data_IF_666217978581
#
_entry.id   IF_666217978581
#
_cell.length_a   1.000
_cell.length_b   1.000
_cell.length_c   1.000
_cell.angle_alpha   90.00
_cell.angle_beta   90.00
_cell.angle_gamma   90.00
#
_symmetry.space_group_name_H-M   'P 1'
#
loop_
_entity.id
_entity.type
_entity.pdbx_description
1 polymer ?
#
# COMPACT_ATOMS: atom_id res chain seq x y z
N UNK A 1 -1.10 18.12 -82.69
CA UNK A 1 -2.18 18.99 -82.94
C UNK A 1 -3.28 17.50 -82.29
N UNK A 2 -3.80 17.68 -81.52
CA UNK A 2 -4.36 18.93 -80.69
C UNK A 2 -4.99 18.31 -78.93
N UNK A 3 -5.02 18.89 -78.10
CA UNK A 3 -5.31 19.31 -76.85
C UNK A 3 -6.88 19.26 -76.94
N UNK A 4 -7.74 18.87 -75.96
CA UNK A 4 -8.87 18.89 -75.53
C UNK A 4 -9.90 18.18 -74.73
N UNK A 5 -9.73 17.26 -73.73
CA UNK A 5 -10.84 17.80 -72.55
C UNK A 5 -10.91 16.82 -71.69
N UNK A 6 -10.69 16.91 -70.53
CA UNK A 6 -10.00 16.61 -69.13
C UNK A 6 -11.58 17.50 -68.39
N UNK A 7 -11.67 16.50 -67.10
CA UNK A 7 -12.38 16.04 -66.43
C UNK A 7 -13.87 15.85 -66.48
N UNK A 8 -14.48 14.50 -66.24
CA UNK A 8 -15.45 14.55 -65.89
C UNK A 8 -16.02 12.96 -65.66
N UNK A 9 -14.97 12.74 -64.41
CA UNK A 9 -15.31 11.11 -63.46
C UNK A 9 -14.88 11.71 -62.03
N UNK A 10 -15.80 12.01 -61.47
CA UNK A 10 -15.15 11.81 -59.75
C UNK A 10 -16.67 11.97 -59.64
N UNK A 11 -17.14 9.96 -59.31
CA UNK A 11 -18.25 9.77 -58.05
C UNK A 11 -18.17 8.02 -57.56
N UNK A 12 -18.11 8.15 -56.46
CA UNK A 12 -18.35 6.53 -55.74
C UNK A 12 -16.88 5.80 -56.13
N UNK A 13 -16.20 5.72 -55.32
CA UNK A 13 -15.33 4.93 -54.52
C UNK A 13 -14.80 5.66 -53.41
N UNK A 14 -15.30 5.44 -51.90
CA UNK A 14 -14.69 5.69 -50.71
C UNK A 14 -16.06 5.57 -49.51
N UNK A 15 -16.43 4.40 -49.27
CA UNK A 15 -16.96 4.13 -47.70
C UNK A 15 -16.83 3.02 -47.76
N UNK A 16 -15.62 2.52 -46.78
CA UNK A 16 -15.80 1.12 -46.06
C UNK A 16 -14.75 1.01 -45.13
N UNK A 17 -14.14 2.00 -44.64
CA UNK A 17 -13.13 2.09 -43.36
C UNK A 17 -13.55 2.24 -42.16
N UNK A 18 -14.67 2.65 -42.11
CA UNK A 18 -15.13 3.31 -40.49
C UNK A 18 -15.47 1.94 -39.70
N UNK A 19 -16.37 1.14 -40.20
CA UNK A 19 -17.44 0.04 -39.37
C UNK A 19 -16.42 -0.07 -38.29
N UNK A 20 -14.81 -0.90 -38.80
CA UNK A 20 -14.27 -2.27 -37.52
C UNK A 20 -14.11 -1.28 -36.43
N UNK A 21 -14.09 -0.07 -36.39
CA UNK A 21 -12.99 0.29 -35.01
C UNK A 21 -14.56 0.35 -33.62
N UNK A 22 -16.00 0.87 -34.38
CA UNK A 22 -16.73 0.80 -33.74
C UNK A 22 -17.67 0.20 -33.42
N UNK A 23 -17.72 -0.77 -33.97
CA UNK A 23 -18.20 -2.79 -34.05
C UNK A 23 -17.72 -2.88 -32.29
N UNK A 24 -16.58 -3.11 -32.60
CA UNK A 24 -16.13 -3.75 -31.15
C UNK A 24 -16.05 -2.76 -30.00
N UNK A 25 -16.08 -1.56 -29.77
CA UNK A 25 -17.04 -0.83 -28.77
C UNK A 25 -18.24 -1.09 -28.75
N UNK A 26 -18.95 -1.46 -29.47
CA UNK A 26 -20.15 -1.91 -29.36
C UNK A 26 -20.75 -3.02 -29.02
N UNK A 27 -19.54 -3.98 -29.39
CA UNK A 27 -19.95 -5.11 -28.51
C UNK A 27 -19.16 -5.83 -27.23
N UNK A 28 -18.49 -5.00 -26.88
CA UNK A 28 -17.71 -4.84 -25.83
C UNK A 28 -18.97 -4.30 -24.30
N UNK A 29 -19.63 -3.05 -24.88
CA UNK A 29 -20.19 -2.71 -23.70
C UNK A 29 -21.73 -3.67 -23.76
N UNK A 30 -21.68 -4.59 -24.24
CA UNK A 30 -23.24 -5.14 -24.25
C UNK A 30 -22.50 -6.37 -22.88
N UNK A 31 -21.43 -6.63 -22.44
CA UNK A 31 -20.91 -7.28 -21.15
C UNK A 31 -21.50 -6.70 -19.66
N UNK A 32 -21.31 -5.34 -19.61
CA UNK A 32 -21.51 -4.37 -18.32
C UNK A 32 -20.76 -4.12 -17.69
N UNK A 33 -20.86 -3.68 -16.82
CA UNK A 33 -19.38 -3.15 -16.19
C UNK A 33 -18.93 -4.03 -15.66
N UNK A 34 -16.84 -4.00 -15.61
CA UNK A 34 -16.00 -5.22 -14.57
C UNK A 34 -16.49 -4.43 -13.30
N UNK A 35 -17.08 -5.06 -11.97
CA UNK A 35 -16.77 -4.85 -10.77
C UNK A 35 -15.35 -5.50 -10.07
N UNK A 36 -15.62 -4.31 -9.37
CA UNK A 36 -14.03 -4.14 -8.73
C UNK A 36 -14.49 -3.99 -6.67
N UNK A 37 -13.77 -4.76 -6.50
CA UNK A 37 -14.54 -4.93 -5.24
C UNK A 37 -13.28 -4.32 -4.03
N UNK A 38 -13.78 -3.25 -3.12
CA UNK A 38 -12.98 -2.85 -2.42
C UNK A 38 -13.01 -2.99 -0.61
N UNK A 39 -12.31 -3.61 -0.42
CA UNK A 39 -12.24 -4.43 1.08
C UNK A 39 -11.47 -3.76 2.24
N UNK A 40 -11.84 -2.61 2.91
CA UNK A 40 -11.21 -1.77 3.30
C UNK A 40 -12.22 -1.14 5.19
N UNK A 41 -11.34 -1.63 5.99
CA UNK A 41 -12.27 -1.06 7.02
C UNK A 41 -12.48 0.91 6.98
N UNK A 42 -13.86 1.09 6.91
CA UNK A 42 -14.19 2.61 6.86
C UNK A 42 -14.79 3.20 8.35
N UNK A 43 -14.84 1.35 9.57
CA UNK A 43 -14.85 1.58 10.71
C UNK A 43 -14.30 0.68 11.42
N UNK A 44 -14.02 1.44 13.17
CA UNK A 44 -13.13 0.36 13.90
C UNK A 44 -12.12 0.92 13.74
N UNK A 45 -11.23 0.64 14.42
CA UNK A 45 -9.51 0.65 15.18
C UNK A 45 -9.13 1.14 13.65
N UNK A 46 -8.93 0.32 12.89
CA UNK A 46 -8.06 0.80 11.59
C UNK A 46 -8.63 1.80 10.31
N UNK A 47 -10.23 2.17 10.15
CA UNK A 47 -10.66 3.16 9.83
C UNK A 47 -9.99 4.36 9.48
N UNK A 48 -8.93 4.87 10.07
CA UNK A 48 -8.23 6.11 9.91
C UNK A 48 -7.36 5.87 8.97
N UNK A 49 -6.76 4.77 8.86
CA UNK A 49 -5.94 3.95 7.89
C UNK A 49 -6.27 3.57 6.15
N UNK A 50 -7.21 2.81 6.57
CA UNK A 50 -8.04 2.57 5.57
C UNK A 50 -9.13 2.87 4.83
N UNK A 51 -9.35 4.24 5.51
CA UNK A 51 -10.67 4.73 4.98
C UNK A 51 -9.98 5.71 3.37
N UNK A 52 -9.29 5.82 3.77
CA UNK A 52 -8.12 6.79 2.43
C UNK A 52 -8.24 5.95 1.32
N UNK A 53 -7.72 4.53 1.36
CA UNK A 53 -7.53 3.52 0.39
C UNK A 53 -8.48 3.38 -0.34
N UNK A 54 -10.10 3.32 0.52
CA UNK A 54 -11.03 3.48 -0.54
C UNK A 54 -11.22 4.69 -1.17
N UNK A 55 -11.03 5.80 -0.77
CA UNK A 55 -11.39 7.08 -1.98
C UNK A 55 -9.90 6.94 -2.66
N UNK A 56 -9.35 6.51 -2.63
CA UNK A 56 -8.13 6.25 -3.65
C UNK A 56 -8.52 5.36 -4.74
N UNK A 57 -9.10 4.30 -4.28
CA UNK A 57 -9.59 2.97 -5.23
C UNK A 57 -10.88 3.79 -6.07
N UNK A 58 -11.76 4.69 -5.63
CA UNK A 58 -12.50 5.20 -6.18
C UNK A 58 -12.28 6.49 -7.38
N UNK A 59 -10.95 7.46 -7.10
CA UNK A 59 -10.69 8.07 -7.63
C UNK A 59 -9.69 7.32 -8.89
N UNK A 60 -8.88 6.29 -8.82
CA UNK A 60 -8.07 5.75 -9.52
C UNK A 60 -9.16 5.01 -10.92
N UNK A 61 -10.44 4.25 -10.32
CA UNK A 61 -11.50 3.47 -11.12
C UNK A 61 -12.14 5.28 -11.71
N UNK A 62 -12.32 6.38 -11.45
CA UNK A 62 -12.67 7.20 -11.94
C UNK A 62 -11.86 7.79 -13.07
N UNK A 63 -10.65 7.87 -12.99
CA UNK A 63 -9.70 8.37 -13.90
C UNK A 63 -9.34 7.20 -14.93
N UNK A 64 -9.43 5.44 -14.50
CA UNK A 64 -9.44 4.57 -15.98
C UNK A 64 -10.66 4.60 -16.77
N UNK A 65 -12.14 5.05 -16.25
CA UNK A 65 -13.33 5.45 -16.93
C UNK A 65 -12.94 6.27 -17.75
N UNK A 66 -12.84 7.48 -17.11
CA UNK A 66 -12.50 8.52 -18.15
C UNK A 66 -11.60 8.46 -19.44
N UNK A 67 -10.59 7.24 -19.23
CA UNK A 67 -9.71 6.58 -20.25
C UNK A 67 -10.49 5.52 -20.98
N UNK A 68 -12.04 5.75 -20.84
CA UNK A 68 -12.48 4.68 -21.56
C UNK A 68 -12.71 3.52 -20.80
N UNK A 69 -12.18 2.87 -19.60
CA UNK A 69 -12.44 1.69 -19.40
C UNK A 69 -11.47 0.55 -19.44
N UNK A 70 -11.45 -0.59 -19.28
CA UNK A 70 -11.33 -1.69 -19.39
C UNK A 70 -11.66 -2.59 -20.45
N UNK A 71 -10.63 -2.98 -21.89
CA UNK A 71 -11.31 -3.25 -22.93
C UNK A 71 -12.58 -2.84 -23.39
N UNK A 72 -13.03 -1.65 -23.33
CA UNK A 72 -13.97 -0.66 -23.34
C UNK A 72 -15.14 -0.79 -22.73
N UNK A 73 -15.23 -1.74 -21.22
CA UNK A 73 -15.90 -1.72 -20.16
C UNK A 73 -15.51 -0.85 -19.13
N UNK A 74 -16.55 0.24 -18.33
CA UNK A 74 -16.50 0.54 -17.38
C UNK A 74 -16.63 -0.30 -16.10
N UNK A 75 -15.27 0.34 -15.36
CA UNK A 75 -15.51 -0.28 -13.93
C UNK A 75 -16.34 0.10 -12.97
N UNK A 76 -16.92 -0.54 -12.28
CA UNK A 76 -18.07 -0.13 -11.53
C UNK A 76 -17.11 -0.59 -9.74
N UNK A 77 -16.83 0.21 -8.82
CA UNK A 77 -16.40 -0.19 -7.62
C UNK A 77 -17.73 -0.90 -6.40
N UNK A 78 -17.25 -1.61 -6.34
CA UNK A 78 -18.43 -2.50 -4.99
C UNK A 78 -17.52 -2.14 -3.77
N UNK A 79 -18.20 -1.24 -2.54
CA UNK A 79 -17.38 -1.08 -1.74
C UNK A 79 -18.08 -1.77 -0.25
N UNK A 80 -17.17 -2.55 0.23
CA UNK A 80 -17.93 -2.92 1.30
C UNK A 80 -17.13 -2.70 2.84
N UNK A 81 -17.42 -2.25 4.11
CA UNK A 81 -17.18 -2.07 5.27
C UNK A 81 -16.82 -3.38 5.85
N UNK A 82 -15.59 -4.06 6.59
CA UNK A 82 -15.61 -5.53 7.32
C UNK A 82 -14.93 -4.40 8.75
N UNK A 83 -15.30 -3.02 9.20
CA UNK A 83 -15.27 -2.48 10.05
C UNK A 83 -14.25 -2.88 11.38
N UNK A 84 -13.14 -3.36 11.04
CA UNK A 84 -12.20 -3.59 11.54
C UNK A 84 -12.27 -5.15 11.96
N UNK A 85 -13.25 -5.63 12.03
CA UNK A 85 -13.50 -7.09 11.87
C UNK A 85 -13.04 -8.27 11.28
N UNK A 86 -12.34 -9.08 11.37
CA UNK A 86 -11.51 -9.83 10.68
C UNK A 86 -12.62 -11.06 10.55
N UNK A 87 -13.47 -11.66 11.13
CA UNK A 87 -14.30 -12.73 10.71
C UNK A 87 -15.48 -11.95 9.55
N UNK A 88 -15.71 -10.76 9.97
CA UNK A 88 -16.43 -10.06 8.90
C UNK A 88 -15.28 -9.62 7.31
N UNK A 89 -14.18 -9.30 7.46
CA UNK A 89 -13.23 -9.87 6.15
C UNK A 89 -13.61 -10.75 5.37
N UNK A 90 -13.71 -11.85 6.19
CA UNK A 90 -14.17 -13.42 5.16
C UNK A 90 -15.42 -13.28 4.59
N UNK A 91 -15.98 -12.85 5.28
CA UNK A 91 -17.50 -12.92 5.24
C UNK A 91 -17.98 -11.80 3.50
N UNK A 92 -16.91 -10.59 4.04
CA UNK A 92 -17.22 -9.27 2.63
C UNK A 92 -16.51 -10.17 1.83
N UNK A 93 -15.24 -10.75 1.73
CA UNK A 93 -14.72 -11.31 0.21
C UNK A 93 -15.12 -12.27 -0.68
N UNK A 94 -16.23 -13.36 0.44
CA UNK A 94 -17.03 -14.06 0.07
C UNK A 94 -17.97 -13.65 -0.93
N UNK A 95 -18.64 -12.54 -0.09
CA UNK A 95 -20.05 -11.27 -1.20
C UNK A 95 -19.33 -11.30 -2.09
N UNK A 96 -18.12 -10.27 -2.03
CA UNK A 96 -18.05 -9.64 -3.24
C UNK A 96 -17.62 -10.95 -4.47
N UNK A 97 -16.94 -11.61 -4.31
CA UNK A 97 -16.40 -12.79 -5.37
C UNK A 97 -17.77 -13.86 -5.24
N UNK A 98 -18.26 -14.48 -4.12
CA UNK A 98 -19.06 -15.16 -5.17
C UNK A 98 -21.18 -14.43 -5.24
N UNK A 99 -21.33 -13.54 -4.44
CA UNK A 99 -22.39 -12.65 -5.03
C UNK A 99 -22.20 -11.34 -6.25
N UNK A 100 -21.26 -10.55 -6.13
CA UNK A 100 -21.27 -9.72 -6.65
C UNK A 100 -20.18 -9.85 -8.28
N UNK A 101 -19.62 -10.71 -8.20
CA UNK A 101 -19.13 -11.48 -8.91
C UNK A 101 -17.91 -10.62 -9.45
N UNK A 102 -16.95 -9.94 -8.19
CA UNK A 102 -16.19 -9.03 -8.30
C UNK A 102 -14.73 -9.57 -9.73
N UNK A 103 -13.93 -9.03 -9.98
CA UNK A 103 -13.20 -9.05 -11.24
C UNK A 103 -11.45 -9.35 -10.37
N UNK A 104 -11.49 -8.38 -9.58
CA UNK A 104 -10.37 -8.29 -8.26
C UNK A 104 -10.84 -7.50 -6.86
N UNK A 105 -10.08 -8.04 -5.56
CA UNK A 105 -10.14 -6.95 -4.74
C UNK A 105 -9.23 -6.29 -4.18
N UNK A 106 -9.50 -5.45 -3.99
CA UNK A 106 -8.30 -4.06 -3.32
C UNK A 106 -8.78 -4.14 -2.38
N UNK A 107 -7.99 -4.54 -1.22
CA UNK A 107 -7.86 -4.36 0.15
C UNK A 107 -7.05 -5.39 1.09
N UNK A 108 -7.70 -4.84 2.28
CA UNK A 108 -7.05 -5.16 3.89
C UNK A 108 -5.79 -4.42 3.93
N UNK A 109 -5.78 -4.29 5.19
CA UNK A 109 -4.23 -3.94 5.86
C UNK A 109 -3.69 -4.55 6.65
N UNK A 110 -4.61 -4.97 7.67
CA UNK A 110 -4.01 -6.36 9.18
C UNK A 110 -3.42 -7.34 8.42
N UNK A 111 -2.34 -7.81 8.26
CA UNK A 111 -2.19 -9.31 8.41
C UNK A 111 -2.87 -10.46 8.72
N UNK A 112 -3.66 -9.75 9.99
CA UNK A 112 -5.05 -10.90 10.22
C UNK A 112 -5.89 -10.61 9.42
N UNK A 113 -6.31 -9.45 8.98
CA UNK A 113 -7.53 -9.58 7.83
C UNK A 113 -7.08 -10.37 6.94
N UNK A 114 -6.22 -9.60 6.17
CA UNK A 114 -5.45 -10.98 4.84
C UNK A 114 -5.58 -12.10 5.17
N UNK A 115 -4.91 -12.48 6.43
CA UNK A 115 -5.21 -14.20 6.60
C UNK A 115 -6.23 -14.68 6.44
N UNK A 116 -7.49 -13.60 7.33
CA UNK A 116 -8.96 -14.23 7.17
C UNK A 116 -9.16 -14.11 5.79
N UNK A 117 -9.28 -13.29 4.96
CA UNK A 117 -9.43 -13.54 3.79
C UNK A 117 -8.87 -14.63 2.81
N UNK A 118 -7.71 -15.24 2.71
CA UNK A 118 -6.76 -15.90 2.25
C UNK A 118 -7.59 -17.19 1.58
N UNK A 119 -8.17 -18.26 2.69
CA UNK A 119 -8.86 -19.02 2.25
C UNK A 119 -10.27 -19.08 1.62
N UNK A 120 -10.57 -17.91 1.51
CA UNK A 120 -11.44 -17.10 0.74
C UNK A 120 -11.76 -17.41 -0.85
N UNK A 121 -10.24 -16.63 -1.15
CA UNK A 121 -9.89 -15.84 -2.48
C UNK A 121 -9.31 -16.96 -3.15
N UNK A 122 -8.71 -18.35 -2.03
CA UNK A 122 -8.14 -19.33 -2.91
C UNK A 122 -9.30 -20.51 -3.07
N UNK A 123 -10.45 -20.81 -2.05
CA UNK A 123 -11.35 -21.39 -2.03
C UNK A 123 -12.25 -21.32 -3.58
N UNK A 124 -12.48 -20.02 -3.61
CA UNK A 124 -13.18 -19.01 -4.55
C UNK A 124 -12.70 -19.14 -6.20
N UNK A 125 -11.39 -19.21 -6.17
CA UNK A 125 -10.53 -18.50 -7.21
C UNK A 125 -10.67 -16.74 -7.84
N UNK A 126 -10.57 -16.25 -6.09
CA UNK A 126 -10.80 -14.94 -6.21
C UNK A 126 -9.50 -14.05 -6.33
N UNK A 127 -9.37 -12.95 -6.56
CA UNK A 127 -8.13 -12.43 -6.80
C UNK A 127 -7.90 -11.17 -5.72
N UNK A 128 -7.32 -11.05 -4.69
CA UNK A 128 -6.88 -10.32 -4.11
C UNK A 128 -5.41 -9.29 -3.91
N UNK A 129 -5.55 -7.70 -3.95
CA UNK A 129 -4.25 -6.94 -4.82
C UNK A 129 -4.08 -6.30 -2.77
N UNK A 130 -2.98 -6.52 -2.45
CA UNK A 130 -2.55 -6.06 -1.12
C UNK A 130 -1.60 -4.41 -0.91
N UNK A 131 -2.07 -4.26 -0.50
CA UNK A 131 -1.34 -3.03 -0.86
C UNK A 131 -0.46 -2.12 0.38
N UNK A 132 0.15 -2.99 1.20
CA UNK A 132 0.28 -2.43 2.47
C UNK A 132 1.89 -3.68 3.32
N UNK A 133 2.49 -3.24 3.65
CA UNK A 133 3.51 -3.88 4.60
C UNK A 133 2.90 -5.27 5.28
N UNK A 134 3.96 -6.00 5.32
CA UNK A 134 3.83 -7.72 6.02
C UNK A 134 4.56 -8.05 6.53
N UNK A 135 4.67 -8.67 7.22
CA UNK A 135 5.73 -10.28 7.53
C UNK A 135 6.41 -11.11 6.58
N UNK A 136 5.70 -11.51 5.38
CA UNK A 136 6.64 -11.86 4.70
C UNK A 136 6.34 -13.56 5.07
N UNK A 137 6.85 -14.40 4.76
CA UNK A 137 6.90 -16.05 4.93
C UNK A 137 4.69 -16.46 4.66
N UNK A 138 4.43 -15.77 3.61
CA UNK A 138 3.25 -16.16 3.50
C UNK A 138 3.42 -16.18 1.20
N UNK A 139 3.05 -17.14 0.93
CA UNK A 139 2.88 -17.70 -0.33
C UNK A 139 1.52 -17.84 -0.98
N UNK A 140 0.66 -16.96 -1.81
CA UNK A 140 -0.82 -17.67 -2.71
C UNK A 140 -0.85 -17.48 -4.14
N UNK A 141 -0.97 -18.18 -4.67
CA UNK A 141 -1.27 -17.67 -6.13
C UNK A 141 -2.24 -16.80 -6.12
N UNK A 142 -3.56 -16.14 -5.51
CA UNK A 142 -4.74 -15.58 -5.64
C UNK A 142 -4.13 -13.86 -4.69
N UNK A 143 -2.97 -14.10 -4.13
CA UNK A 143 -2.87 -12.77 -3.78
C UNK A 143 -1.56 -11.91 -4.04
N UNK A 144 -1.59 -10.62 -4.26
CA UNK A 144 -0.72 -10.06 -4.74
C UNK A 144 -0.15 -9.32 -3.99
N UNK A 145 1.13 -9.01 -3.39
CA UNK A 145 1.76 -8.40 -2.50
C UNK A 145 1.96 -7.20 -3.00
N UNK A 146 2.03 -5.69 -2.74
CA UNK A 146 2.37 -4.70 -2.97
C UNK A 146 3.33 -3.74 -2.67
N UNK A 147 2.69 -4.15 -1.11
CA UNK A 147 3.72 -3.73 -0.16
C UNK A 147 5.23 -3.94 0.63
N UNK A 148 5.52 -3.97 1.31
CA UNK A 148 7.37 -4.10 1.35
C UNK A 148 7.39 -5.28 2.64
N UNK A 149 8.22 -5.91 1.90
CA UNK A 149 8.57 -7.44 2.88
C UNK A 149 9.68 -6.73 4.31
N UNK A 150 9.64 -7.47 5.12
CA UNK A 150 10.61 -6.90 6.57
C UNK A 150 12.50 -6.94 5.07
N UNK A 151 12.50 -7.20 4.24
CA UNK A 151 13.95 -6.76 4.26
C UNK A 151 13.81 -5.68 2.95
N UNK A 152 12.83 -5.12 2.59
CA UNK A 152 12.81 -3.66 2.21
C UNK A 152 12.55 -2.58 2.54
N UNK A 153 11.71 -2.90 4.34
CA UNK A 153 11.38 -1.81 5.01
C UNK A 153 12.35 -1.50 6.31
N UNK A 154 11.80 -2.91 7.25
CA UNK A 154 12.37 -2.48 8.36
C UNK A 154 13.76 -3.09 8.29
N UNK A 155 14.71 -3.87 7.56
CA UNK A 155 15.90 -4.52 7.76
C UNK A 155 16.68 -2.87 7.27
N UNK A 156 16.36 -2.65 6.49
CA UNK A 156 17.10 -1.12 6.04
C UNK A 156 17.02 -0.20 7.28
N UNK A 157 15.49 -0.01 7.65
CA UNK A 157 15.74 0.80 8.78
C UNK A 157 16.34 0.81 9.67
N UNK A 158 16.59 -0.29 10.10
CA UNK A 158 17.48 -0.37 11.82
C UNK A 158 18.72 -0.55 11.27
N UNK A 159 19.57 -0.75 10.63
CA UNK A 159 20.55 -0.41 9.79
C UNK A 159 20.91 1.01 9.28
N UNK A 160 19.59 1.88 8.85
CA UNK A 160 20.11 3.14 8.80
C UNK A 160 19.93 3.82 10.90
N UNK A 161 19.14 3.45 11.69
CA UNK A 161 19.91 3.68 12.64
C UNK A 161 20.50 3.40 13.37
N UNK A 162 21.34 2.17 12.90
CA UNK A 162 22.37 1.32 14.04
C UNK A 162 24.22 2.27 12.87
N UNK A 163 23.70 2.36 11.64
CA UNK A 163 24.91 2.74 11.12
C UNK A 163 25.13 4.57 11.00
N UNK A 164 23.95 5.03 10.70
CA UNK A 164 23.87 6.80 10.56
C UNK A 164 23.87 7.38 11.98
N UNK A 165 22.76 6.58 13.07
CA UNK A 165 22.49 7.34 14.28
C UNK A 165 23.41 6.61 15.41
N UNK A 166 24.07 5.81 15.01
CA UNK A 166 25.04 4.90 16.39
C UNK A 166 24.10 4.16 17.65
N UNK A 167 22.96 4.25 16.86
CA UNK A 167 22.33 3.04 18.07
C UNK A 167 22.84 1.95 18.48
N UNK A 168 22.92 1.84 19.31
CA UNK A 168 23.24 0.21 20.11
C UNK A 168 22.07 -0.72 20.85
N UNK A 169 21.03 0.29 21.28
CA UNK A 169 19.55 -0.47 22.01
C UNK A 169 18.71 -0.37 21.55
N UNK A 170 17.70 -1.07 21.37
CA UNK A 170 16.73 -1.31 21.00
C UNK A 170 15.46 -1.67 21.34
N UNK A 171 14.19 -1.04 21.20
CA UNK A 171 12.79 -1.37 21.47
C UNK A 171 11.90 -1.77 20.74
N UNK A 172 11.17 -2.99 20.39
CA UNK A 172 10.17 -3.46 20.19
C UNK A 172 9.37 -3.02 20.00
N UNK A 173 8.61 -1.76 19.90
CA UNK A 173 7.09 -1.82 20.24
C UNK A 173 5.93 -2.09 19.22
N UNK A 174 5.20 -3.24 19.50
CA UNK A 174 4.08 -3.47 18.82
C UNK A 174 2.69 -3.56 19.24
N UNK A 175 1.67 -3.92 18.28
CA UNK A 175 0.01 -4.65 18.81
C UNK A 175 0.35 -5.65 18.83
N UNK A 176 -0.35 -6.44 19.11
CA UNK A 176 -0.78 -7.75 19.86
C UNK A 176 -0.76 -8.76 18.50
N UNK A 177 -0.63 -8.50 17.48
CA UNK A 177 -1.04 -9.56 16.51
C UNK A 177 -0.04 -10.32 15.68
N UNK A 178 -0.28 -10.80 14.23
CA UNK A 178 0.98 -11.93 13.67
C UNK A 178 1.85 -10.62 12.75
N UNK A 179 1.92 -9.40 12.39
CA UNK A 179 2.46 -8.33 11.87
C UNK A 179 3.80 -8.29 12.57
N UNK A 180 3.80 -7.74 14.01
CA UNK A 180 4.42 -7.03 14.79
C UNK A 180 5.09 -8.26 15.54
N UNK A 181 4.48 -9.22 15.95
CA UNK A 181 4.81 -10.53 16.43
C UNK A 181 5.83 -11.12 15.56
N UNK A 182 5.68 -11.15 14.13
CA UNK A 182 6.79 -12.33 13.24
C UNK A 182 7.69 -10.91 12.99
N UNK A 183 7.69 -10.08 12.51
CA UNK A 183 7.93 -8.37 12.23
C UNK A 183 9.88 -8.19 13.42
N UNK A 184 9.04 -8.17 14.47
CA UNK A 184 9.90 -8.25 15.89
C UNK A 184 10.77 -9.45 16.18
N UNK A 185 10.22 -10.47 15.94
CA UNK A 185 11.49 -12.17 15.85
C UNK A 185 12.35 -11.77 14.54
N UNK A 186 11.39 -11.64 13.84
CA UNK A 186 12.63 -10.95 12.17
C UNK A 186 13.73 -9.96 12.81
N UNK A 187 13.65 -8.98 13.62
CA UNK A 187 14.38 -8.32 13.78
C UNK A 187 15.24 -8.60 14.50
N UNK A 188 14.61 -8.88 15.92
CA UNK A 188 15.66 -9.33 17.39
C UNK A 188 16.21 -10.14 16.80
N UNK A 189 16.07 -11.25 16.12
CA UNK A 189 16.86 -12.55 15.35
C UNK A 189 18.42 -12.02 14.56
N UNK A 190 17.71 -10.25 13.81
CA UNK A 190 19.09 -9.34 12.97
C UNK A 190 19.55 -9.18 13.52
N UNK A 191 19.24 -8.11 14.56
CA UNK A 191 20.05 -7.54 16.03
C UNK A 191 21.13 -8.15 16.70
N UNK A 192 20.87 -9.53 16.86
CA UNK A 192 21.60 -10.65 17.65
C UNK A 192 22.19 -11.11 16.75
N UNK A 193 21.90 -11.32 15.13
CA UNK A 193 23.56 -11.29 13.98
C UNK A 193 24.14 -10.05 14.31
N UNK A 194 24.04 -8.68 14.40
CA UNK A 194 24.86 -7.61 14.59
C UNK A 194 25.57 -7.80 15.62
N UNK A 195 25.33 -8.71 16.64
CA UNK A 195 26.25 -8.34 17.90
C UNK A 195 25.82 -7.62 19.31
N UNK A 196 23.92 -7.10 19.11
CA UNK A 196 23.79 -6.96 20.04
C UNK A 196 23.15 -7.67 21.14
N UNK A 197 23.30 -7.22 22.52
CA UNK A 197 23.10 -8.16 23.58
C UNK A 197 21.44 -8.35 23.86
N UNK A 198 21.56 -9.76 24.76
CA UNK A 198 19.53 -9.89 24.34
C UNK A 198 19.41 -8.72 25.64
N UNK A 199 20.36 -8.25 27.08
CA UNK A 199 20.16 -7.10 27.82
C UNK A 199 20.07 -5.21 27.10
N UNK A 200 20.39 -5.58 25.47
CA UNK A 200 19.93 -4.22 24.98
C UNK A 200 18.86 -4.15 24.01
N UNK A 201 17.90 -5.22 23.87
CA UNK A 201 16.90 -5.59 23.33
C UNK A 201 15.61 -5.72 24.77
N UNK A 202 14.81 -4.79 24.43
CA UNK A 202 13.40 -4.38 24.96
C UNK A 202 12.49 -4.70 24.11
N UNK A 203 11.20 -5.79 24.14
CA UNK A 203 9.85 -5.83 23.47
C UNK A 203 9.05 -5.56 24.28
N UNK A 204 7.84 -4.71 23.78
CA UNK A 204 6.80 -4.45 24.28
C UNK A 204 5.51 -5.04 23.53
N UNK A 205 4.41 -5.54 23.58
CA UNK A 205 3.39 -5.95 22.89
C UNK A 205 1.93 -4.91 23.45
N UNK A 206 1.07 -4.65 23.07
CA UNK A 206 -0.20 -3.82 23.37
C UNK A 206 -1.20 -4.43 22.81
N UNK A 207 -2.88 -4.68 22.78
CA UNK A 207 -4.00 -4.99 22.14
C UNK A 207 -4.06 -3.63 21.15
N UNK A 208 -4.80 -3.82 19.99
CA UNK A 208 -5.49 -3.27 19.29
C UNK A 208 -6.51 -1.98 20.36
N UNK A 209 -6.00 -0.68 19.98
CA UNK A 209 -7.09 0.19 20.86
C UNK A 209 -6.48 0.88 21.92
N UNK A 210 -5.13 0.43 22.10
CA UNK A 210 -4.62 0.44 23.41
C UNK A 210 -4.37 2.12 23.12
N UNK A 211 -4.94 2.69 24.50
CA UNK A 211 -5.01 4.29 25.01
C UNK A 211 -3.91 4.50 25.98
N UNK A 212 -3.63 3.40 27.02
CA UNK A 212 -3.19 4.12 28.21
C UNK A 212 -1.20 3.97 27.77
N UNK A 213 -0.40 5.15 27.65
CA UNK A 213 0.73 4.58 27.84
C UNK A 213 1.73 4.96 28.49
N UNK A 214 0.87 5.42 29.51
CA UNK A 214 2.38 6.14 30.60
C UNK A 214 2.95 4.97 31.57
N UNK A 215 2.68 3.92 31.71
CA UNK A 215 3.31 2.56 32.11
C UNK A 215 4.78 2.68 30.83
N UNK A 216 4.17 2.15 29.88
CA UNK A 216 5.35 1.75 28.51
C UNK A 216 6.17 2.74 28.39
N UNK A 217 5.86 3.78 28.25
CA UNK A 217 6.68 4.62 27.61
C UNK A 217 7.54 5.61 29.39
N UNK A 218 7.42 5.28 30.74
CA UNK A 218 7.82 5.12 31.47
C UNK A 218 9.06 3.78 31.58
N UNK A 219 9.20 2.59 30.97
CA UNK A 219 10.07 1.93 30.75
C UNK A 219 10.73 2.02 29.78
N UNK A 220 10.47 2.15 28.61
CA UNK A 220 11.25 3.23 27.25
C UNK A 220 11.96 4.36 27.65
N UNK A 221 11.63 4.85 28.36
CA UNK A 221 12.39 5.87 28.99
C UNK A 221 13.51 5.53 30.29
N UNK A 222 13.12 4.91 30.86
CA UNK A 222 13.79 4.26 31.70
C UNK A 222 15.25 3.40 31.05
N UNK A 223 14.84 2.55 29.80
CA UNK A 223 15.48 1.89 29.44
C UNK A 223 16.75 2.34 28.40
N UNK A 224 15.93 3.74 27.69
CA UNK A 224 16.99 4.84 26.90
C UNK A 224 17.92 5.23 27.99
N UNK A 225 17.77 5.53 29.27
CA UNK A 225 18.40 6.63 29.91
C UNK A 225 19.63 6.32 30.65
N UNK A 226 19.44 5.29 30.15
CA UNK A 226 20.76 4.13 30.63
C UNK A 226 22.30 4.43 30.43
N UNK A 227 22.41 5.76 29.12
CA UNK A 227 23.74 5.59 28.88
C UNK A 227 24.38 5.21 27.18
N UNK A 228 23.52 3.85 26.89
CA UNK A 228 23.45 3.55 25.36
C UNK A 228 22.84 4.01 24.79
N UNK A 229 22.99 4.99 23.07
CA UNK A 229 22.27 5.37 22.13
C UNK A 229 20.98 4.20 22.17
N UNK A 230 19.93 4.35 22.28
CA UNK A 230 18.00 3.86 22.34
C UNK A 230 17.74 4.06 21.22
N UNK A 231 17.16 3.37 20.11
CA UNK A 231 16.06 3.64 19.64
C UNK A 231 14.59 3.09 19.86
N UNK A 232 13.53 3.36 19.35
CA UNK A 232 11.82 2.38 19.46
C UNK A 232 12.28 2.28 17.52
N UNK A 233 11.99 0.81 17.78
CA UNK A 233 11.08 0.53 16.16
C UNK A 233 9.55 -0.01 16.80
N UNK A 234 8.80 0.91 16.22
CA UNK A 234 7.41 0.83 16.10
C UNK A 234 6.84 0.96 15.26
N UNK A 235 5.95 -0.56 15.76
CA UNK A 235 5.18 -1.63 14.95
C UNK A 235 3.87 -1.82 15.45
N UNK A 236 3.44 -0.50 16.22
CA UNK A 236 2.39 -0.36 16.48
C UNK A 236 1.29 0.49 15.43
N UNK A 237 -0.05 -0.54 15.77
CA UNK A 237 -1.16 -0.29 14.25
C UNK A 237 -2.30 0.50 14.55
N UNK A 238 -2.57 1.04 13.96
CA UNK A 238 -4.19 2.19 13.87
C UNK A 238 -4.25 3.11 14.84
N UNK A 239 -5.65 2.89 15.64
CA UNK A 239 -5.67 4.13 16.74
C UNK A 239 -4.79 4.45 17.70
N UNK A 240 -3.97 3.18 17.91
CA UNK A 240 -2.86 3.36 19.57
C UNK A 240 -1.68 4.15 19.44
N UNK A 241 -1.21 4.40 17.53
CA UNK A 241 -0.48 5.29 17.67
C UNK A 241 -0.66 6.76 18.34
N UNK A 242 -1.88 7.75 18.08
CA UNK A 242 -2.26 8.75 18.32
C UNK A 242 -1.51 9.22 19.80
N UNK A 243 -2.02 7.74 20.68
CA UNK A 243 -1.87 8.14 22.36
C UNK A 243 -0.85 7.87 22.62
N UNK A 244 0.21 6.86 21.82
CA UNK A 244 1.89 6.74 22.14
C UNK A 244 2.47 7.93 21.48
N UNK A 245 2.64 8.62 20.25
CA UNK A 245 3.33 9.67 20.31
C UNK A 245 2.92 10.64 21.43
N UNK A 246 1.58 11.08 21.95
CA UNK A 246 1.42 12.04 22.75
C UNK A 246 2.14 11.77 23.72
N UNK A 247 1.96 10.49 24.75
CA UNK A 247 2.71 10.47 25.71
C UNK A 247 4.46 10.41 25.71
N UNK A 248 5.00 9.86 24.46
CA UNK A 248 6.02 10.33 24.77
C UNK A 248 6.66 11.86 25.05
N UNK A 249 5.93 12.46 24.36
CA UNK A 249 5.56 14.52 24.15
C UNK A 249 5.86 14.63 25.41
N UNK A 250 4.35 14.22 26.60
CA UNK A 250 3.84 14.49 27.56
C UNK A 250 5.31 13.51 28.66
N UNK A 251 5.98 12.90 28.54
CA UNK A 251 7.15 11.93 28.92
C UNK A 251 8.34 13.22 29.09
N UNK A 252 8.73 13.76 27.85
CA UNK A 252 9.47 14.56 27.24
C UNK A 252 11.01 14.00 27.00
N UNK A 253 10.10 12.77 26.37
CA UNK A 253 11.21 11.88 25.41
C UNK A 253 11.47 12.43 23.72
N UNK A 254 12.75 13.42 23.39
CA UNK A 254 12.95 14.27 22.45
C UNK A 254 13.13 13.01 21.17
N UNK A 255 13.20 13.20 20.52
CA UNK A 255 13.55 12.28 19.18
C UNK A 255 15.09 12.30 19.19
N UNK A 256 15.80 13.10 19.69
CA UNK A 256 17.49 13.76 19.93
C UNK A 256 17.69 12.32 20.96
N UNK A 257 16.88 12.20 21.49
CA UNK A 257 17.76 11.12 22.63
C UNK A 257 17.06 9.85 22.72
N UNK A 258 15.75 9.84 22.26
CA UNK A 258 15.35 8.10 21.76
C UNK A 258 14.34 8.59 20.40
N UNK A 259 15.50 8.36 19.71
CA UNK A 259 14.46 8.30 18.22
C UNK A 259 13.49 7.10 18.43
N UNK A 260 12.16 7.63 17.01
CA UNK A 260 11.04 6.27 17.16
C UNK A 260 11.26 6.28 15.76
N UNK A 261 11.73 4.86 15.00
CA UNK A 261 10.96 4.98 13.63
C UNK A 261 9.86 4.44 13.71
N UNK A 262 8.55 4.58 12.82
CA UNK A 262 7.45 3.44 12.94
C UNK A 262 7.79 3.13 11.21
N UNK A 263 6.93 1.91 11.55
CA UNK A 263 6.91 1.29 9.82
C UNK A 263 5.44 0.66 9.58
N UNK A 264 4.06 1.69 10.58
CA UNK A 264 2.83 1.73 10.47
C UNK A 264 1.98 2.62 10.68
N UNK A 265 2.90 4.42 10.62
CA UNK A 265 2.27 5.59 10.75
C UNK A 265 2.92 6.16 9.69
N UNK A 266 1.99 6.58 9.10
CA UNK A 266 2.14 7.50 7.41
C UNK A 266 1.94 8.75 7.98
N UNK A 267 1.31 9.40 6.85
CA UNK A 267 0.41 11.44 6.47
C UNK A 267 -0.62 10.93 7.37
N UNK A 268 -1.37 9.90 6.73
CA UNK A 268 -2.73 10.30 7.10
C UNK A 268 -3.19 9.70 9.11
N UNK A 269 -2.29 9.09 9.36
CA UNK A 269 -2.48 8.89 11.00
C UNK A 269 -2.26 9.76 11.46
N UNK A 270 -1.47 11.07 11.03
CA UNK A 270 -0.77 12.01 11.38
C UNK A 270 -1.72 13.41 11.16
N UNK A 271 -2.62 13.33 10.22
CA UNK A 271 -2.99 14.61 9.89
C UNK A 271 -4.61 15.20 11.08
N UNK A 272 -4.54 14.46 11.90
CA UNK A 272 -5.35 14.55 12.84
C UNK A 272 -5.15 15.31 14.01
N UNK A 273 -3.60 15.39 14.45
CA UNK A 273 -2.78 15.53 15.77
C UNK A 273 -1.90 16.55 15.67
N UNK A 274 -1.70 17.13 16.75
CA UNK A 274 -0.76 18.05 17.17
C UNK A 274 0.68 17.35 16.18
N UNK A 275 1.78 17.54 15.66
CA UNK A 275 2.91 17.12 15.30
C UNK A 275 4.23 18.22 15.64
N UNK A 276 3.72 18.71 16.10
CA UNK A 276 5.01 19.28 17.23
C UNK A 276 5.68 18.83 17.73
N UNK A 277 5.33 18.08 18.91
CA UNK A 277 6.21 17.05 19.67
C UNK A 277 6.56 16.18 19.04
N UNK A 278 6.51 15.74 17.38
CA UNK A 278 6.93 14.16 16.52
C UNK A 278 8.13 14.69 16.07
N UNK A 279 8.36 16.24 15.64
CA UNK A 279 9.56 16.78 15.17
C UNK A 279 10.89 15.88 15.08
N UNK A 280 11.19 15.35 14.18
CA UNK A 280 12.81 14.85 13.92
C UNK A 280 12.31 13.11 14.83
N UNK A 281 11.32 12.92 14.70
CA UNK A 281 11.06 11.09 14.69
C UNK A 281 11.04 10.53 13.52
N UNK A 282 10.94 9.57 13.15
CA UNK A 282 11.24 8.53 11.65
C UNK A 282 9.83 7.73 11.64
N UNK A 283 10.18 7.89 10.45
CA UNK A 283 8.78 6.57 9.40
C UNK A 283 10.04 6.00 8.48
N UNK A 284 9.92 4.74 8.36
CA UNK A 284 10.37 3.99 7.40
C UNK A 284 9.01 3.09 6.39
N UNK A 285 9.25 3.88 4.83
CA UNK A 285 8.22 3.78 3.94
C UNK A 285 8.71 3.48 2.67
N UNK A 286 8.17 2.86 1.71
CA UNK A 286 8.84 3.07 0.22
C UNK A 286 8.76 4.26 -0.35
N UNK A 287 7.35 5.17 0.29
CA UNK A 287 6.88 6.21 -0.52
C UNK A 287 6.26 6.99 0.53
N UNK A 288 6.87 8.70 0.10
CA UNK A 288 6.77 9.78 1.03
C UNK A 288 5.86 10.31 -0.18
N UNK A 289 4.52 11.69 0.88
CA UNK A 289 3.89 12.34 -0.10
C UNK A 289 5.11 13.88 -0.56
N UNK A 290 6.16 14.01 0.09
CA UNK A 290 7.32 14.89 -0.55
C UNK A 290 7.66 14.55 -1.59
N UNK A 291 8.18 13.35 -1.79
CA UNK A 291 8.92 12.91 -3.17
C UNK A 291 8.56 13.82 -4.24
N UNK A 292 9.36 14.56 -4.74
CA UNK A 292 9.26 15.50 -6.10
C UNK A 292 9.88 14.57 -7.43
N UNK A 293 8.60 14.12 -7.92
CA UNK A 293 8.81 13.32 -9.24
C UNK A 293 7.48 13.85 -10.00
N UNK A 294 7.33 14.31 -11.13
CA UNK A 294 6.24 14.74 -11.94
C UNK A 294 5.04 13.66 -11.76
N UNK A 295 5.53 12.27 -11.63
CA UNK A 295 3.86 11.57 -11.66
C UNK A 295 3.49 11.74 -10.19
N UNK A 296 4.47 11.74 -9.27
CA UNK A 296 3.86 12.08 -7.74
C UNK A 296 3.20 13.60 -7.68
N UNK A 297 3.58 14.53 -8.36
CA UNK A 297 3.03 15.93 -7.99
C UNK A 297 1.24 15.72 -9.07
N UNK A 298 1.53 15.06 -10.16
CA UNK A 298 0.36 14.98 -10.66
C UNK A 298 -0.54 13.75 -9.96
N UNK A 299 -0.33 13.03 -9.06
CA UNK A 299 -1.23 11.85 -8.39
C UNK A 299 -1.91 12.90 -7.54
N UNK A 300 -0.70 13.66 -6.83
CA UNK A 300 -1.53 14.14 -5.62
C UNK A 300 -2.06 15.56 -5.93
N UNK A 301 -2.30 16.30 -6.88
CA UNK A 301 -3.19 17.06 -7.89
C UNK A 301 -4.81 16.49 -7.75
N UNK A 302 -4.45 15.14 -8.57
CA UNK A 302 -4.93 14.45 -8.94
C UNK A 302 -6.12 14.42 -7.53
N UNK A 303 -5.38 13.59 -6.74
CA UNK A 303 -5.59 13.30 -5.48
C UNK A 303 -6.73 14.12 -4.66
N UNK A 304 -6.18 15.78 -4.45
CA UNK A 304 -6.22 16.69 -3.72
C UNK A 304 -7.81 17.30 -4.49
N UNK A 305 -8.06 17.28 -5.95
CA UNK A 305 -9.40 18.07 -6.67
C UNK A 305 -10.04 16.33 -6.04
N UNK A 306 -10.04 15.37 -6.38
CA UNK A 306 -10.62 14.45 -6.47
C UNK A 306 -11.51 14.12 -4.94
N UNK A 307 -10.83 14.45 -3.78
CA UNK A 307 -11.25 14.60 -2.48
C UNK A 307 -12.04 16.08 -2.22
N UNK A 308 -11.51 16.94 -3.10
CA UNK A 308 -12.14 18.05 -2.74
C UNK A 308 -11.44 19.01 -1.67
N UNK A 309 -10.25 18.45 -0.71
CA UNK A 309 -9.46 19.10 -0.04
C UNK A 309 -8.09 19.17 0.28
N UNK A 310 -7.93 20.32 -0.26
CA UNK A 310 -6.24 20.35 -0.57
C UNK A 310 -5.30 20.08 0.67
N UNK A 311 -5.73 19.79 2.06
CA UNK A 311 -5.14 19.42 3.22
C UNK A 311 -4.76 18.06 2.95
N UNK A 312 -5.74 17.10 2.29
CA UNK A 312 -5.58 15.68 2.21
C UNK A 312 -4.46 15.25 1.96
N UNK A 313 -3.83 14.16 2.79
CA UNK A 313 -2.12 13.55 2.07
C UNK A 313 -2.00 12.59 1.93
N UNK A 314 -1.39 12.47 0.94
CA UNK A 314 -1.24 11.01 0.52
C UNK A 314 0.21 9.66 1.30
N UNK A 315 0.17 8.59 1.03
CA UNK A 315 0.75 7.55 1.68
C UNK A 315 1.29 6.67 1.25
N UNK A 316 2.39 5.60 1.91
CA UNK A 316 2.84 4.53 1.18
C UNK A 316 1.45 3.16 0.68
N UNK A 317 0.77 3.44 1.45
CA UNK A 317 -0.31 1.78 0.92
C UNK A 317 -1.00 2.44 -0.02
N UNK A 318 -1.16 4.21 -0.24
CA UNK A 318 -1.87 4.57 -1.47
C UNK A 318 -1.11 4.75 -3.11
N UNK A 319 0.36 4.72 -2.83
CA UNK A 319 1.18 3.92 -3.84
C UNK A 319 0.80 2.94 -4.32
N UNK A 320 0.90 2.04 -3.48
CA UNK A 320 1.07 0.27 -3.57
C UNK A 320 -0.11 -0.37 -3.93
N UNK A 321 -1.15 0.67 -3.51
CA UNK A 321 -2.63 0.62 -4.12
C UNK A 321 -2.68 0.98 -6.42
N UNK A 322 -1.95 2.03 -6.13
CA UNK A 322 -2.12 2.72 -7.11
C UNK A 322 -0.99 1.75 -8.28
N UNK A 323 -0.24 0.76 -7.60
CA UNK A 323 0.97 0.20 -8.62
C UNK A 323 -0.03 -0.63 -8.54
N UNK A 324 -0.56 -1.31 -7.49
CA UNK A 324 -1.32 -3.03 -8.03
C UNK A 324 -2.32 -2.57 -9.05
N UNK A 325 -2.96 -1.27 -9.02
CA UNK A 325 -4.16 -1.07 -10.13
C UNK A 325 -3.93 -1.18 -11.11
N UNK A 326 -2.48 -0.23 -11.16
CA UNK A 326 -2.44 -0.19 -12.58
C UNK A 326 -1.85 -1.58 -12.93
N UNK A 327 -0.98 -2.60 -12.58
CA UNK A 327 -0.52 -3.67 -12.82
C UNK A 327 -1.42 -4.43 -13.28
N UNK A 328 -3.03 -4.88 -12.66
CA UNK A 328 -4.25 -5.52 -12.93
C UNK A 328 -4.53 -4.69 -14.35
N UNK A 329 -4.66 -3.30 -14.49
CA UNK A 329 -5.37 -2.98 -15.13
C UNK A 329 -4.63 -3.57 -16.87
N UNK A 330 -3.89 -3.21 -16.36
CA UNK A 330 -2.39 -3.60 -17.82
C UNK A 330 -2.49 -5.60 -18.10
N UNK A 331 -2.96 -6.17 -16.81
CA UNK A 331 -2.81 -7.77 -16.99
C UNK A 331 -4.36 -7.63 -17.61
N UNK A 332 -5.20 -7.03 -17.53
CA UNK A 332 -6.53 -7.19 -17.61
C UNK A 332 -6.90 -7.10 -19.62
N UNK A 333 -5.92 -5.76 -19.71
CA UNK A 333 -5.61 -5.39 -21.26
C UNK A 333 -4.91 -7.05 -22.30
N UNK A 334 -3.67 -6.71 -21.22
CA UNK A 334 -3.28 -8.15 -21.82
C UNK A 334 -3.71 -9.46 -21.83
N UNK A 335 -4.44 -10.11 -21.20
CA UNK A 335 -5.03 -11.10 -21.25
C UNK A 335 -6.49 -10.99 -22.28
N UNK A 336 -6.76 -9.80 -22.50
CA UNK A 336 -8.06 -9.48 -22.56
C UNK A 336 -9.52 -10.38 -22.29
N UNK A 337 -9.25 -10.28 -21.10
CA UNK A 337 -9.64 -11.14 -19.74
C UNK A 337 -9.99 -10.17 -18.52
N UNK A 338 -10.96 -10.30 -18.08
CA UNK A 338 -10.88 -10.35 -16.44
C UNK A 338 -10.77 -11.42 -15.31
N UNK A 339 -10.88 -12.72 -16.48
CA UNK A 339 -10.39 -14.08 -16.00
C UNK A 339 -9.42 -14.07 -14.60
N UNK A 340 -9.56 -14.33 -13.29
CA UNK A 340 -8.70 -14.75 -12.29
C UNK A 340 -7.74 -15.26 -12.85
N UNK A 341 -7.53 -16.72 -13.77
CA UNK A 341 -6.65 -17.35 -13.82
C UNK A 341 -5.93 -16.45 -15.19
N UNK A 342 -6.23 -16.25 -16.05
CA UNK A 342 -6.02 -15.13 -17.28
C UNK A 342 -5.00 -14.04 -17.04
N UNK A 343 -5.49 -13.08 -15.44
CA UNK A 343 -4.69 -12.11 -15.12
C UNK A 343 -3.45 -12.57 -14.17
N UNK A 344 -3.49 -13.97 -13.66
CA UNK A 344 -2.62 -14.31 -12.92
C UNK A 344 -1.08 -14.35 -13.92
N UNK A 345 -1.60 -15.34 -15.11
CA UNK A 345 -0.69 -15.15 -16.18
C UNK A 345 -0.34 -14.19 -16.67
N UNK A 346 -0.75 -13.43 -17.15
CA UNK A 346 -0.63 -12.00 -18.08
C UNK A 346 -0.15 -11.04 -17.17
N UNK A 347 -0.04 -11.25 -15.94
CA UNK A 347 0.07 -10.20 -15.03
C UNK A 347 1.90 -10.26 -14.82
N UNK A 348 2.32 -11.25 -14.64
CA UNK A 348 3.90 -11.71 -15.23
C UNK A 348 4.73 -10.93 -16.25
N UNK A 349 5.96 -10.60 -15.16
CA UNK A 349 6.78 -9.35 -15.97
C UNK A 349 5.82 -8.12 -16.38
N UNK A 350 5.00 -7.17 -15.72
CA UNK A 350 3.79 -6.37 -16.00
C UNK A 350 4.89 -5.45 -15.05
N UNK A 351 5.89 -4.25 -15.90
CA UNK A 351 6.82 -3.14 -15.25
C UNK A 351 5.38 -1.70 -15.38
N UNK A 352 5.24 -1.28 -14.36
CA UNK A 352 4.40 0.14 -14.31
C UNK A 352 4.85 1.08 -13.61
N UNK A 353 5.00 2.47 -13.88
CA UNK A 353 5.64 3.22 -13.30
C UNK A 353 5.05 3.68 -11.84
N UNK A 354 6.15 3.85 -11.09
CA UNK A 354 5.43 3.93 -9.84
C UNK A 354 5.56 5.57 -9.68
N UNK A 355 5.60 6.32 -8.55
CA UNK A 355 5.35 7.70 -7.90
C UNK A 355 6.47 8.28 -7.55
N UNK A 356 7.52 7.29 -6.74
CA UNK A 356 9.20 7.83 -7.12
C UNK A 356 10.02 7.88 -7.87
N UNK A 357 9.53 7.93 -9.51
CA UNK A 357 10.45 8.50 -10.11
C UNK A 357 11.17 6.97 -11.02
N UNK A 358 10.73 5.73 -10.58
CA UNK A 358 10.85 4.56 -11.42
C UNK A 358 9.82 3.53 -11.84
N UNK A 359 10.47 2.39 -11.84
CA UNK A 359 9.72 1.49 -12.53
C UNK A 359 9.25 0.70 -10.98
N UNK A 360 7.70 -0.24 -11.03
CA UNK A 360 7.17 -1.29 -9.95
C UNK A 360 7.06 -2.45 -10.83
N UNK A 361 8.23 -3.48 -10.60
CA UNK A 361 7.93 -4.84 -11.36
C UNK A 361 7.59 -6.52 -10.09
N UNK A 362 6.22 -6.76 -10.95
CA UNK A 362 6.32 -7.72 -10.50
C UNK A 362 7.30 -9.17 -10.62
N UNK A 363 7.97 -9.92 -9.84
CA UNK A 363 8.84 -10.96 -10.14
C UNK A 363 8.01 -12.23 -9.45
N UNK A 364 8.57 -13.01 -10.21
CA UNK A 364 8.70 -14.32 -9.96
C UNK A 364 9.42 -14.78 -9.03
N UNK A 365 9.21 -14.91 -7.43
CA UNK A 365 10.67 -15.38 -6.86
C UNK A 365 11.31 -17.02 -7.01
N UNK A 366 9.59 -17.74 -7.86
CA UNK A 366 10.37 -19.46 -8.51
C UNK A 366 9.25 -18.98 -9.29
N UNK A 367 9.82 -20.61 -9.93
CA UNK A 367 8.18 -21.19 -11.30
C UNK A 367 7.35 -21.54 -11.18
N UNK A 368 6.92 -21.90 -9.67
CA UNK A 368 5.77 -22.25 -8.79
C UNK A 368 5.11 -21.62 -8.05
N UNK A 369 5.51 -20.67 -7.88
CA UNK A 369 4.87 -19.34 -6.53
C UNK A 369 5.93 -18.49 -6.89
N UNK A 370 4.71 -17.37 -6.10
CA UNK A 370 5.08 -15.75 -5.65
C UNK A 370 5.32 -14.70 -6.71
N UNK A 371 4.47 -13.22 -6.50
CA UNK A 371 4.23 -12.36 -6.75
C UNK A 371 4.66 -11.41 -5.94
N UNK A 372 5.62 -10.72 -6.11
CA UNK A 372 6.54 -9.61 -5.08
C UNK A 372 6.93 -8.55 -5.91
N UNK A 373 6.64 -7.66 -5.51
CA UNK A 373 6.72 -5.71 -6.51
C UNK A 373 7.88 -5.71 -5.66
N UNK A 374 9.23 -6.10 -6.50
CA UNK A 374 10.55 -5.66 -6.21
C UNK A 374 10.72 -4.11 -6.50
N UNK A 375 10.98 -3.37 -5.58
CA UNK A 375 11.82 -2.05 -5.78
C UNK A 375 13.33 -1.99 -4.55
N UNK A 376 14.79 -1.38 -5.78
CA UNK A 376 15.74 -1.51 -5.58
C UNK A 376 15.90 0.00 -4.67
N UNK A 377 16.36 -0.05 -3.30
CA UNK A 377 16.93 1.24 -2.73
C UNK A 377 15.42 2.02 -2.17
N UNK A 378 14.43 2.11 -2.41
CA UNK A 378 13.30 2.96 -1.64
C UNK A 378 13.36 3.34 -0.53
N UNK A 379 13.74 2.34 0.54
CA UNK A 379 13.28 2.76 2.13
C UNK A 379 14.19 3.28 2.68
N UNK A 380 15.50 3.14 2.24
CA UNK A 380 16.70 4.01 2.98
C UNK A 380 16.71 5.83 2.47
N UNK A 381 16.32 6.06 1.32
CA UNK A 381 16.13 6.93 0.23
C UNK A 381 14.69 7.75 1.06
N UNK A 382 13.50 7.37 1.10
CA UNK A 382 12.71 7.33 2.16
C UNK A 382 12.30 8.26 3.46
N UNK A 383 13.22 7.35 4.32
CA UNK A 383 13.23 7.54 5.81
C UNK A 383 14.28 8.73 5.82
N UNK A 384 15.39 8.81 4.99
CA UNK A 384 16.00 10.90 4.63
C UNK A 384 14.88 11.59 4.08
N UNK A 385 14.38 11.23 3.18
CA UNK A 385 13.35 12.68 2.70
C UNK A 385 12.35 12.82 4.37
N UNK A 386 11.72 11.75 4.68
CA UNK A 386 11.21 12.17 6.69
C UNK A 386 11.87 12.79 6.72
N UNK A 387 13.04 12.51 7.66
CA UNK A 387 13.81 13.98 8.35
C UNK A 387 13.82 15.02 8.06
N UNK A 388 14.59 14.96 6.18
CA UNK A 388 14.53 16.72 5.36
C UNK A 388 12.88 17.31 5.99
N UNK A 389 11.90 16.29 6.05
CA UNK A 389 10.37 17.37 5.90
C UNK A 389 10.20 17.85 7.56
N UNK A 390 10.59 17.11 8.78
CA UNK A 390 10.54 17.27 10.04
C UNK A 390 11.52 18.10 10.64
N UNK A 391 12.77 19.08 10.07
CA UNK A 391 13.55 19.81 10.70
C UNK A 391 13.27 20.54 9.84
#
# INVERSE_FOLDING_TARGET
>A
MNRRNFMKTLGATGLSLGFGLKGIEFANAAQGPIKIGILHSLSGTMAISESALKDNMLMLIAEQNAKGGVMGRKLEPVVVDPASNWPLFAEKARELISKEKVSAIFGCWTSVSRKSVLPVVEELNGLLFYPVQFEGEESSRNIFYTGAAPNQQAIPAVDYLMNELGITRWVLAGTDYVYPRTTNKILEAYLKQKGVADEDIMINYTPFGQSDWQSIVSQIKQFGSTGKPTAVVSTINGDANVPFYRELGNQGIKSQDIPVVAFSVGEQELSGIDTKPLVGQLAAWNYFESIKTPANEAYIANWKKFTKNPKNVTNDPMEAEYIAFQMWVKAAEKAKSTDTDKIIEAIVGIEVPNLTGGMAHLRWINRETWHHVGHRHRAEVAIRHARDHLA
#
